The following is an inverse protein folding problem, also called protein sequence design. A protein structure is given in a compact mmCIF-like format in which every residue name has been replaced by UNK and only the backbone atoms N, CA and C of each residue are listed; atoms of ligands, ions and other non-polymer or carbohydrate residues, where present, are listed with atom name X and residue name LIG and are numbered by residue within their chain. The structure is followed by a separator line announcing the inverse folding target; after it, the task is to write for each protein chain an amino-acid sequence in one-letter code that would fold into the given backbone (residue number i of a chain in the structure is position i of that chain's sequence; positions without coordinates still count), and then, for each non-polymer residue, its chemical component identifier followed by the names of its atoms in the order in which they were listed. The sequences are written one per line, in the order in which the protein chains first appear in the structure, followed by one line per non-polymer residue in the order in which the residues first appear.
data_IF_348314783733
#
_entry.id   IF_348314783733
#
_cell.length_a   1.000
_cell.length_b   1.000
_cell.length_c   1.000
_cell.angle_alpha   90.00
_cell.angle_beta   90.00
_cell.angle_gamma   90.00
#
_symmetry.space_group_name_H-M   'P 1'
#
loop_
_entity.id
_entity.type
_entity.pdbx_description
1 polymer ?
#
# COMPACT_ATOMS: atom_id res chain seq x y z
N UNK A 1 24.61 2.09 2.84
CA UNK A 1 24.35 2.63 1.35
C UNK A 1 23.18 3.90 1.55
N UNK A 2 22.89 4.56 0.83
CA UNK A 2 22.32 5.72 0.88
C UNK A 2 21.74 5.98 3.08
N UNK A 3 23.13 5.79 3.34
CA UNK A 3 23.11 6.19 5.18
C UNK A 3 23.23 7.68 4.79
N UNK A 4 22.66 8.64 4.49
CA UNK A 4 22.70 9.93 4.08
C UNK A 4 21.42 10.70 4.29
N UNK A 5 20.58 9.42 4.02
CA UNK A 5 18.98 9.86 3.48
C UNK A 5 18.30 10.21 4.87
N UNK A 6 17.91 11.27 5.42
CA UNK A 6 17.14 12.00 6.30
C UNK A 6 15.35 11.55 5.85
N UNK A 7 14.48 12.47 6.43
CA UNK A 7 13.15 12.45 5.88
C UNK A 7 13.25 13.49 5.80
N UNK A 8 13.66 14.34 5.60
CA UNK A 8 13.94 15.63 4.63
C UNK A 8 14.46 15.15 2.78
N UNK A 9 15.54 14.69 3.31
CA UNK A 9 16.33 14.39 1.95
C UNK A 9 15.77 13.18 1.50
N UNK A 10 15.09 12.36 1.88
CA UNK A 10 14.10 10.74 1.52
C UNK A 10 12.64 11.63 0.88
N UNK A 11 12.04 12.69 1.49
CA UNK A 11 11.06 13.34 0.87
C UNK A 11 11.18 14.09 -0.03
N UNK A 12 12.36 14.98 -0.41
CA UNK A 12 12.85 15.93 -1.38
C UNK A 12 13.40 14.93 -2.23
N UNK A 13 13.85 13.81 -2.29
CA UNK A 13 13.82 12.51 -3.38
C UNK A 13 12.91 12.27 -3.85
N UNK A 14 11.98 11.96 -3.54
CA UNK A 14 10.45 11.49 -4.06
C UNK A 14 10.00 12.88 -4.97
N UNK A 15 10.14 13.92 -4.17
CA UNK A 15 9.32 15.24 -5.41
C UNK A 15 10.11 15.24 -6.65
N UNK A 16 11.24 14.57 -6.96
CA UNK A 16 12.39 14.25 -7.95
C UNK A 16 11.44 13.41 -8.95
N UNK A 17 10.36 12.45 -8.28
CA UNK A 17 9.65 11.36 -9.46
C UNK A 17 8.36 11.86 -9.70
N UNK A 18 8.08 13.01 -8.73
CA UNK A 18 6.55 13.41 -9.00
C UNK A 18 5.76 13.99 -7.57
N UNK A 19 5.02 14.60 -7.51
CA UNK A 19 3.97 15.17 -6.37
C UNK A 19 3.57 14.21 -5.19
N UNK A 20 4.27 13.72 -4.45
CA UNK A 20 3.69 13.27 -3.13
C UNK A 20 2.89 13.20 -2.97
N UNK A 21 2.06 12.37 -2.45
CA UNK A 21 0.61 12.43 -1.97
C UNK A 21 0.87 11.15 -0.32
N UNK A 22 0.16 11.79 0.83
CA UNK A 22 0.13 10.94 2.06
C UNK A 22 -1.63 10.21 1.64
N UNK A 23 -1.39 9.54 2.88
CA UNK A 23 -2.01 8.38 3.10
C UNK A 23 -3.69 9.09 3.39
N UNK A 24 -4.78 8.64 2.67
CA UNK A 24 -5.88 9.42 2.81
C UNK A 24 -6.40 9.01 3.81
N UNK A 25 -6.22 8.17 4.80
CA UNK A 25 -6.94 7.75 5.63
C UNK A 25 -6.29 7.86 7.06
N UNK A 26 -4.81 7.80 7.14
CA UNK A 26 -4.20 7.22 8.08
C UNK A 26 -2.69 8.74 8.18
N UNK A 27 -3.09 9.39 9.04
CA UNK A 27 -2.41 10.94 9.00
C UNK A 27 -1.14 10.17 9.49
N UNK A 28 0.36 10.89 8.77
CA UNK A 28 1.52 10.97 9.38
C UNK A 28 1.42 11.86 10.78
N UNK A 29 2.26 11.38 11.22
CA UNK A 29 2.12 11.87 13.30
C UNK A 29 2.71 13.06 13.13
N UNK A 30 4.00 13.56 11.96
CA UNK A 30 4.66 14.63 11.78
C UNK A 30 4.18 15.69 10.65
N UNK A 31 3.01 15.49 10.12
CA UNK A 31 2.21 16.36 8.83
C UNK A 31 3.29 15.80 7.63
N UNK A 32 4.57 14.76 7.43
CA UNK A 32 4.83 14.65 6.60
C UNK A 32 3.82 13.78 5.81
N UNK A 33 4.50 13.44 4.12
CA UNK A 33 3.95 12.56 2.95
C UNK A 33 4.50 11.21 3.77
N UNK A 34 5.38 10.78 4.24
CA UNK A 34 5.90 9.67 4.75
C UNK A 34 5.39 8.91 5.73
N UNK A 35 4.57 7.63 5.78
CA UNK A 35 4.10 6.81 6.62
C UNK A 35 5.01 5.99 7.38
N UNK A 36 5.82 6.04 8.79
CA UNK A 36 6.34 5.17 9.45
C UNK A 36 5.66 3.36 9.51
N UNK A 37 6.65 2.57 9.27
CA UNK A 37 6.10 1.32 8.98
C UNK A 37 6.93 0.76 9.88
N UNK A 38 5.97 0.45 11.35
CA UNK A 38 7.03 -0.74 12.62
C UNK A 38 6.12 -1.75 13.31
N UNK A 39 6.90 -3.17 12.89
CA UNK A 39 6.50 -4.24 12.63
C UNK A 39 6.45 -4.73 14.06
N UNK A 40 6.95 -3.57 15.37
CA UNK A 40 7.01 -4.29 16.79
C UNK A 40 5.47 -3.18 17.51
N UNK A 41 5.39 -2.66 16.57
CA UNK A 41 3.97 -1.84 16.37
C UNK A 41 2.60 -2.34 15.82
N UNK A 42 2.77 -3.56 14.85
CA UNK A 42 2.18 -4.60 14.22
C UNK A 42 1.72 -3.93 12.72
N UNK A 43 2.27 -2.74 12.15
CA UNK A 43 2.89 -2.54 10.86
C UNK A 43 3.52 -3.38 10.45
N UNK A 44 2.70 -4.36 9.94
CA UNK A 44 2.80 -5.38 8.89
C UNK A 44 2.03 -5.49 7.91
N UNK A 45 2.66 -5.35 6.47
CA UNK A 45 1.74 -5.69 5.18
C UNK A 45 1.85 -7.10 4.63
N UNK A 46 1.04 -7.89 5.31
CA UNK A 46 1.64 -9.19 5.34
C UNK A 46 0.93 -10.16 4.41
N UNK A 47 -0.05 -9.20 3.71
CA UNK A 47 -1.13 -9.84 2.33
C UNK A 47 -0.67 -8.83 0.76
N UNK A 48 -0.61 -10.14 -0.13
CA UNK A 48 -0.43 -9.56 -1.49
C UNK A 48 -1.56 -8.48 -1.87
N UNK A 49 -0.67 -7.36 -2.18
CA UNK A 49 -1.44 -5.63 -2.38
C UNK A 49 -1.02 -5.32 -2.86
N UNK A 50 -1.81 -3.89 -3.71
CA UNK A 50 -0.79 -2.49 -3.92
C UNK A 50 -1.08 -1.76 -3.39
N UNK A 51 -0.40 -0.15 -3.21
CA UNK A 51 -0.80 0.91 -2.00
C UNK A 51 -2.43 1.58 -3.10
N UNK A 52 -2.87 1.24 -2.10
CA UNK A 52 -4.00 2.71 -2.03
C UNK A 52 -5.12 2.48 -2.72
N UNK A 53 -5.40 1.35 -3.63
CA UNK A 53 -6.14 1.23 -5.04
C UNK A 53 -7.96 1.76 -4.90
N UNK A 54 -8.32 2.03 -3.38
CA UNK A 54 -9.57 2.40 -3.26
C UNK A 54 -9.91 3.36 -3.54
N UNK A 55 -8.37 4.25 -4.11
CA UNK A 55 -9.04 5.91 -4.76
C UNK A 55 -8.82 5.98 -5.93
N UNK A 56 -9.96 6.78 -6.61
CA UNK A 56 -10.04 7.23 -8.11
C UNK A 56 -8.18 7.15 -8.91
N UNK A 57 -7.30 8.06 -8.26
CA UNK A 57 -6.17 8.25 -8.80
C UNK A 57 -5.06 7.70 -7.81
N UNK A 58 -5.08 6.27 -7.35
CA UNK A 58 -4.21 5.92 -6.38
C UNK A 58 -2.11 6.09 -6.65
N UNK A 59 -1.42 5.69 -6.01
CA UNK A 59 0.38 6.13 -6.60
C UNK A 59 0.37 5.21 -7.62
N UNK A 60 1.27 6.35 -8.43
CA UNK A 60 1.82 5.45 -9.24
C UNK A 60 2.92 4.95 -9.05
N UNK A 61 3.84 5.33 -7.68
CA UNK A 61 5.31 4.31 -7.18
C UNK A 61 5.38 4.55 -5.88
N UNK A 62 5.59 3.84 -5.22
CA UNK A 62 6.25 3.93 -3.81
C UNK A 62 7.16 3.66 -3.40
N UNK A 63 8.35 4.54 -2.75
CA UNK A 63 9.82 4.60 -2.05
C UNK A 63 9.76 4.66 -0.42
N UNK A 64 10.22 3.52 -0.54
CA UNK A 64 10.74 2.56 1.09
C UNK A 64 12.08 3.01 1.47
N UNK A 65 12.22 3.73 2.37
CA UNK A 65 13.61 3.97 3.22
C UNK A 65 13.78 2.69 4.16
N UNK A 66 14.75 2.12 4.19
CA UNK A 66 14.73 1.27 5.76
C UNK A 66 15.37 2.38 6.94
N UNK A 67 14.61 2.65 8.21
CA UNK A 67 15.32 3.17 9.48
C UNK A 67 16.20 2.18 10.26
N UNK A 68 15.02 1.37 10.45
CA UNK A 68 15.73 0.15 11.71
C UNK A 68 15.16 -1.83 10.92
N UNK A 69 16.14 -2.55 10.78
CA UNK A 69 16.51 -3.82 9.84
C UNK A 69 16.43 -4.69 11.17
N UNK A 70 15.48 -5.56 11.49
CA UNK A 70 15.79 -7.04 12.25
C UNK A 70 16.80 -7.60 11.87
N UNK A 71 17.61 -8.44 12.95
CA UNK A 71 18.92 -8.91 12.64
C UNK A 71 18.67 -10.37 11.44
N UNK A 72 17.01 -10.79 11.25
CA UNK A 72 16.73 -11.69 10.35
C UNK A 72 15.00 -11.23 10.30
N UNK A 73 14.77 -12.04 9.12
CA UNK A 73 13.18 -11.96 8.39
C UNK A 73 13.17 -10.17 8.31
N UNK A 74 12.10 -9.69 7.91
CA UNK A 74 11.55 -8.95 7.47
C UNK A 74 11.72 -7.97 5.64
N UNK A 75 12.02 -9.75 5.34
CA UNK A 75 11.46 -9.53 3.85
C UNK A 75 10.30 -8.82 3.20
N UNK A 76 10.60 -8.13 2.44
CA UNK A 76 9.42 -7.55 1.14
C UNK A 76 9.29 -8.33 0.07
N UNK A 77 8.50 -8.49 -0.28
CA UNK A 77 8.31 -9.41 -1.35
C UNK A 77 7.75 -8.53 -2.61
N UNK A 78 7.81 -8.85 -3.67
CA UNK A 78 7.39 -7.98 -4.88
C UNK A 78 7.09 -9.11 -5.74
N UNK A 79 5.39 -8.88 -6.59
CA UNK A 79 5.65 -9.77 -7.98
C UNK A 79 4.67 -8.95 -8.73
N UNK A 80 5.65 -9.10 -10.41
CA UNK A 80 5.39 -8.70 -11.16
C UNK A 80 4.11 -8.69 -11.90
N UNK A 81 3.17 -7.91 -11.77
CA UNK A 81 1.45 -8.11 -12.74
C UNK A 81 1.95 -7.71 -14.04
N UNK A 82 2.46 -7.52 -14.74
CA UNK A 82 2.78 -7.24 -16.01
C UNK A 82 3.23 -8.67 -16.63
N UNK A 83 4.47 -8.87 -15.97
CA UNK A 83 4.70 -10.80 -16.35
C UNK A 83 3.51 -11.61 -15.97
N UNK A 84 3.33 -11.63 -15.32
CA UNK A 84 2.21 -12.21 -14.83
C UNK A 84 0.59 -12.20 -15.98
N UNK A 85 -0.03 -10.90 -16.27
CA UNK A 85 -0.72 -10.51 -17.31
C UNK A 85 -0.10 -11.68 -18.60
N UNK A 86 1.42 -11.46 -18.70
CA UNK A 86 1.64 -11.83 -20.04
C UNK A 86 2.00 -13.54 -20.65
N UNK A 87 1.92 -13.75 -19.43
CA UNK A 87 1.74 -15.43 -19.00
C UNK A 87 0.34 -16.01 -19.22
N UNK A 88 -0.81 -15.13 -19.08
CA UNK A 88 -2.40 -15.43 -18.83
C UNK A 88 -2.67 -16.56 -20.45
N UNK A 89 -3.14 -17.40 -20.60
CA UNK A 89 -3.69 -18.18 -21.33
C UNK A 89 -4.65 -16.79 -22.21
N UNK A 90 -4.47 -17.03 -23.71
CA UNK A 90 -5.45 -16.14 -24.32
C UNK A 90 -6.77 -15.79 -23.53
N UNK A 91 -7.69 -16.71 -23.62
CA UNK A 91 -9.45 -17.15 -22.64
C UNK A 91 -8.98 -16.03 -21.62
N UNK A 92 -8.30 -16.45 -20.65
CA UNK A 92 -7.85 -15.72 -19.22
C UNK A 92 -7.94 -14.31 -19.53
N UNK A 93 -7.03 -13.93 -20.32
CA UNK A 93 -6.02 -12.76 -20.96
C UNK A 93 -7.66 -11.87 -21.44
N UNK A 94 -8.21 -12.83 -22.02
CA UNK A 94 -9.82 -11.61 -22.59
C UNK A 94 -10.02 -11.54 -21.78
N UNK A 95 -10.70 -12.05 -20.46
CA UNK A 95 -11.24 -12.15 -19.53
C UNK A 95 -10.84 -10.64 -18.45
N UNK A 96 -9.84 -11.08 -17.83
CA UNK A 96 -8.93 -10.09 -17.38
C UNK A 96 -9.30 -8.48 -18.17
N UNK A 97 -8.84 -8.51 -18.97
CA UNK A 97 -9.01 -7.01 -20.00
C UNK A 97 -10.76 -6.64 -20.42
N UNK A 98 -11.42 -7.65 -19.74
CA UNK A 98 -13.40 -7.30 -19.90
C UNK A 98 -13.73 -6.86 -18.61
N UNK A 99 -13.22 -7.36 -17.34
CA UNK A 99 -13.23 -7.42 -15.89
C UNK A 99 -12.84 -5.87 -15.33
N UNK A 100 -13.37 -5.09 -14.49
CA UNK A 100 -13.79 -3.92 -13.51
C UNK A 100 -13.92 -4.52 -11.84
N UNK A 101 -13.24 -3.86 -11.13
CA UNK A 101 -13.23 -4.50 -10.05
C UNK A 101 -13.65 -3.08 -8.91
N UNK A 102 -14.04 -3.76 -8.01
CA UNK A 102 -14.47 -2.41 -6.84
C UNK A 102 -13.55 -2.50 -5.85
N UNK A 103 -12.42 -1.56 -5.87
CA UNK A 103 -11.61 -1.25 -4.28
C UNK A 103 -12.47 -0.53 -2.63
N UNK A 104 -11.91 -1.26 -2.04
CA UNK A 104 -12.61 -0.37 -1.02
C UNK A 104 -11.32 -0.71 0.42
N UNK A 105 -11.13 0.51 0.68
CA UNK A 105 -11.05 0.44 2.37
C UNK A 105 -11.70 -0.36 3.26
N UNK A 106 -13.02 -0.80 3.48
CA UNK A 106 -13.66 -1.41 4.43
C UNK A 106 -12.97 -2.58 4.58
N UNK A 107 -12.15 -3.20 4.77
CA UNK A 107 -10.92 -4.39 5.48
C UNK A 107 -11.63 -5.06 6.31
N UNK A 108 -11.47 -6.15 6.20
CA UNK A 108 -12.09 -7.09 7.59
C UNK A 108 -10.57 -7.89 7.99
N UNK A 109 -10.13 -6.69 9.15
CA UNK A 109 -9.11 -6.56 9.85
C UNK A 109 -8.64 -7.70 11.11
N UNK A 110 -10.15 -8.05 11.55
CA UNK A 110 -10.01 -8.90 12.23
C UNK A 110 -9.95 -10.55 12.19
N UNK A 111 -9.91 -10.80 10.74
CA UNK A 111 -9.72 -11.74 10.52
C UNK A 111 -8.09 -11.93 10.01
N UNK A 112 -7.25 -10.69 9.99
CA UNK A 112 -5.88 -10.71 9.62
C UNK A 112 -4.83 -10.97 11.06
N UNK A 113 -5.48 -9.72 11.98
CA UNK A 113 -4.48 -9.92 13.06
C UNK A 113 -5.66 -10.48 14.33
N UNK A 114 -5.21 -12.09 14.31
CA UNK A 114 -6.10 -12.86 15.54
C UNK A 114 -5.71 -12.37 17.01
N UNK A 115 -4.54 -11.84 16.73
CA UNK A 115 -3.48 -11.62 18.53
C UNK A 115 -3.81 -10.13 18.42
N UNK A 116 -4.13 -9.43 17.94
CA UNK A 116 -4.58 -8.18 18.20
C UNK A 116 -5.51 -7.87 19.44
N UNK A 117 -5.27 -7.22 20.27
CA UNK A 117 -6.62 -6.92 21.72
C UNK A 117 -7.94 -6.28 20.73
N UNK A 118 -9.17 -6.42 21.03
CA UNK A 118 -9.88 -6.01 20.01
C UNK A 118 -9.82 -4.12 20.24
N UNK A 119 -9.58 -3.45 21.34
CA UNK A 119 -9.79 -2.30 21.50
C UNK A 119 -8.95 -1.82 20.09
N UNK A 120 -7.37 -2.18 19.63
CA UNK A 120 -6.57 -1.76 18.63
C UNK A 120 -6.92 -2.09 17.75
N UNK A 121 -7.87 -2.93 17.22
CA UNK A 121 -8.35 -3.45 15.88
C UNK A 121 -9.99 -2.48 15.79
N UNK A 122 -10.58 -1.91 16.76
CA UNK A 122 -11.76 -0.90 16.85
C UNK A 122 -10.71 0.30 16.24
N UNK A 123 -9.93 0.68 17.19
CA UNK A 123 -9.40 1.96 16.90
C UNK A 123 -8.57 1.89 15.42
N UNK A 124 -8.00 1.16 15.28
CA UNK A 124 -7.68 1.02 13.51
C UNK A 124 -8.65 1.34 12.23
N UNK A 125 -9.64 0.29 12.96
CA UNK A 125 -10.48 0.57 11.73
C UNK A 125 -11.50 1.53 11.80
N UNK A 126 -11.79 2.35 13.15
CA UNK A 126 -11.78 3.85 12.65
C UNK A 126 -11.25 4.69 12.13
N UNK A 127 -10.18 4.33 12.05
CA UNK A 127 -8.96 5.48 11.75
C UNK A 127 -9.22 5.15 10.41
N UNK A 128 -8.93 3.91 9.56
CA UNK A 128 -8.52 3.75 8.62
C UNK A 128 -9.69 3.88 7.80
N UNK A 129 -11.37 3.39 8.12
CA UNK A 129 -12.52 3.67 7.31
C UNK A 129 -13.43 5.22 7.82
N UNK A 130 -12.19 5.85 8.06
CA UNK A 130 -12.93 7.13 9.06
C UNK A 130 -13.69 7.91 7.42
N UNK A 131 -13.12 7.42 6.22
CA UNK A 131 -13.80 8.13 4.59
C UNK A 131 -14.14 6.45 4.33
N UNK A 132 -15.23 5.94 4.17
CA UNK A 132 -15.23 4.70 3.18
C UNK A 132 -15.30 5.59 1.91
N UNK A 133 -14.01 4.38 0.91
CA UNK A 133 -13.72 4.71 -0.17
C UNK A 133 -14.29 3.40 -0.91
N UNK A 134 -15.21 3.38 -1.82
CA UNK A 134 -15.62 2.52 -3.33
C UNK A 134 -15.08 2.46 -4.34
N UNK A 135 -14.12 2.51 -5.15
CA UNK A 135 -13.60 3.00 -6.01
C UNK A 135 -13.70 1.64 -7.09
N UNK A 136 -14.28 1.92 -8.99
CA UNK A 136 -14.23 1.13 -9.65
C UNK A 136 -13.21 1.02 -10.54
N UNK A 137 -12.13 0.10 -10.65
CA UNK A 137 -11.05 0.09 -11.66
C UNK A 137 -11.43 -0.97 -12.67
N UNK A 138 -10.42 -0.81 -14.06
CA UNK A 138 -10.17 -1.97 -14.96
C UNK A 138 -9.37 -3.21 -14.41
N UNK A 139 -9.51 -4.43 -13.86
CA UNK A 139 -8.62 -5.33 -13.82
C UNK A 139 -7.49 -5.43 -14.23
N UNK A 140 -7.37 -5.24 -15.37
CA UNK A 140 -5.88 -4.33 -16.31
C UNK A 140 -5.47 -3.30 -16.56
N UNK A 141 -4.80 -2.59 -16.03
CA UNK A 141 -4.49 -1.19 -16.01
C UNK A 141 -2.82 -0.92 -16.60
N UNK A 142 -2.98 -0.31 -17.58
CA UNK A 142 -1.57 0.24 -17.97
C UNK A 142 -1.38 1.35 -17.22
N UNK A 143 0.01 1.55 -16.74
CA UNK A 143 0.51 2.98 -15.90
C UNK A 143 0.56 3.95 -17.82
N UNK A 144 0.07 4.97 -17.75
CA UNK A 144 0.29 6.24 -18.45
C UNK A 144 1.93 6.49 -18.64
#
# INVERSE_FOLDING_TARGET
GQDHLDEDSHEAFGKLLGTPVAHPTVPSADGRYSLGIDSDHGGRANQWHTDVTFVPAYPAFSILRAVVIPPYGGNTLWANTATAYDGLPEPLRVLADSLRAVHSNDYDYAALRPQALPEALEQYKKVFTSTKFLTEHPVVRVHP
#
